data_IF_544633403446
#
_entry.id   IF_544633403446
#
_cell.length_a   1.000
_cell.length_b   1.000
_cell.length_c   1.000
_cell.angle_alpha   90.00
_cell.angle_beta   90.00
_cell.angle_gamma   90.00
#
_symmetry.space_group_name_H-M   'P 1'
#
loop_
_entity.id
_entity.type
_entity.pdbx_description
1 polymer ?
#
# COMPACT_ATOMS: atom_id res chain seq x y z
N UNK A 1 -31.35 -44.70 -28.92
CA UNK A 1 -29.91 -44.85 -28.57
C UNK A 1 -30.03 -43.73 -28.87
N UNK A 2 -29.02 -43.20 -28.44
CA UNK A 2 -28.35 -41.87 -29.13
C UNK A 2 -27.18 -42.12 -29.79
N UNK A 3 -26.47 -41.30 -30.73
CA UNK A 3 -25.72 -40.32 -30.76
C UNK A 3 -26.27 -39.93 -31.84
N UNK A 4 -25.51 -38.19 -32.64
CA UNK A 4 -24.33 -37.68 -32.73
C UNK A 4 -24.50 -36.07 -33.04
N UNK A 5 -22.88 -35.32 -33.04
CA UNK A 5 -23.24 -34.13 -33.05
C UNK A 5 -22.99 -33.67 -34.34
N UNK A 6 -23.12 -32.45 -35.16
CA UNK A 6 -22.64 -31.40 -36.20
C UNK A 6 -22.72 -30.38 -36.24
N UNK A 7 -22.36 -29.11 -35.41
CA UNK A 7 -21.22 -28.32 -35.88
C UNK A 7 -21.47 -27.68 -36.83
N UNK A 8 -21.73 -26.30 -36.49
CA UNK A 8 -21.42 -25.04 -37.33
C UNK A 8 -22.13 -24.24 -36.74
N UNK A 9 -21.70 -22.91 -36.10
CA UNK A 9 -20.13 -22.31 -36.28
C UNK A 9 -20.02 -21.03 -37.17
N UNK A 10 -20.56 -20.06 -35.72
CA UNK A 10 -20.05 -18.80 -36.32
C UNK A 10 -19.20 -18.61 -35.13
N UNK A 11 -17.94 -18.43 -35.70
CA UNK A 11 -16.54 -17.62 -35.04
C UNK A 11 -17.00 -16.31 -34.52
N UNK A 12 -16.68 -15.54 -33.43
CA UNK A 12 -16.75 -14.59 -33.36
C UNK A 12 -16.04 -14.18 -31.83
N UNK A 13 -15.26 -13.81 -31.93
CA UNK A 13 -13.98 -13.18 -30.65
C UNK A 13 -14.09 -13.39 -28.84
N UNK A 14 -13.22 -13.86 -28.48
CA UNK A 14 -12.55 -14.17 -27.22
C UNK A 14 -12.34 -12.28 -26.90
N UNK A 15 -12.47 -12.48 -25.60
CA UNK A 15 -11.85 -11.99 -24.42
C UNK A 15 -13.26 -11.41 -23.80
N UNK A 16 -13.56 -11.70 -22.42
CA UNK A 16 -13.66 -11.99 -21.69
C UNK A 16 -12.93 -10.88 -21.20
N UNK A 17 -13.79 -10.00 -20.25
CA UNK A 17 -14.24 -9.67 -18.62
C UNK A 17 -15.56 -9.32 -18.00
N UNK A 18 -16.35 -10.13 -17.55
CA UNK A 18 -17.57 -9.89 -17.09
C UNK A 18 -18.29 -10.85 -16.67
N UNK A 19 -18.41 -11.25 -15.15
CA UNK A 19 -19.12 -12.31 -14.19
C UNK A 19 -19.08 -11.69 -13.32
N UNK A 20 -19.58 -11.00 -12.56
CA UNK A 20 -20.01 -10.54 -11.17
C UNK A 20 -20.07 -11.83 -10.38
N UNK A 21 -19.39 -11.95 -9.01
CA UNK A 21 -20.47 -13.36 -7.94
C UNK A 21 -19.10 -13.28 -7.09
N UNK A 22 -19.43 -12.51 -6.32
CA UNK A 22 -19.96 -12.78 -4.69
C UNK A 22 -19.30 -13.76 -3.68
N UNK A 23 -19.11 -13.58 -2.30
CA UNK A 23 -18.62 -14.34 -1.16
C UNK A 23 -17.84 -15.05 -1.47
N UNK A 24 -16.65 -14.58 -0.41
CA UNK A 24 -16.29 -15.81 0.47
C UNK A 24 -15.91 -15.09 1.18
N UNK A 25 -16.53 -15.18 3.13
CA UNK A 25 -16.79 -14.87 4.46
C UNK A 25 -15.32 -15.62 4.20
N UNK A 26 -14.55 -15.47 4.73
CA UNK A 26 -13.55 -16.02 5.35
C UNK A 26 -13.30 -15.33 6.90
N UNK A 27 -13.61 -15.92 7.84
CA UNK A 27 -13.78 -15.63 9.28
C UNK A 27 -12.56 -16.66 9.26
N UNK A 28 -11.22 -15.90 9.98
CA UNK A 28 -10.15 -16.62 10.84
C UNK A 28 -10.25 -15.76 11.81
N UNK A 29 -11.30 -15.69 13.43
CA UNK A 29 -10.14 -14.84 14.39
C UNK A 29 -9.55 -16.23 14.78
N UNK A 30 -8.08 -15.32 14.75
CA UNK A 30 -7.38 -15.38 15.53
C UNK A 30 -7.13 -15.07 16.90
N UNK A 31 -7.36 -15.76 17.82
CA UNK A 31 -6.74 -16.09 19.04
C UNK A 31 -5.94 -16.83 18.88
N UNK A 32 -4.80 -16.56 19.59
CA UNK A 32 -3.58 -17.19 20.34
C UNK A 32 -2.92 -16.41 21.13
N UNK A 33 -3.02 -16.58 22.10
CA UNK A 33 -1.77 -15.71 22.75
C UNK A 33 -0.22 -16.28 23.35
N UNK A 34 0.76 -15.66 22.96
CA UNK A 34 1.82 -15.85 23.54
C UNK A 34 2.72 -17.19 23.48
N UNK A 35 3.52 -16.94 22.56
CA UNK A 35 5.03 -17.13 23.24
C UNK A 35 5.79 -15.83 23.21
N UNK A 36 6.10 -15.53 24.88
CA UNK A 36 7.15 -14.61 24.77
C UNK A 36 8.91 -15.15 24.53
N UNK A 37 9.35 -15.07 23.46
CA UNK A 37 10.65 -16.19 23.31
C UNK A 37 11.65 -14.38 23.44
N UNK A 38 11.81 -14.11 24.23
CA UNK A 38 13.45 -13.63 24.93
C UNK A 38 14.38 -14.11 24.46
N UNK A 39 14.71 -14.18 22.86
CA UNK A 39 15.72 -14.15 22.78
C UNK A 39 16.72 -12.99 22.19
N UNK A 40 17.47 -13.00 23.41
CA UNK A 40 18.75 -11.11 23.27
C UNK A 40 19.17 -11.72 21.51
N UNK A 41 18.32 -11.74 20.76
CA UNK A 41 19.15 -11.49 19.06
C UNK A 41 20.30 -10.03 19.66
N UNK A 42 21.30 -9.98 19.42
CA UNK A 42 21.73 -8.36 19.41
C UNK A 42 21.54 -7.88 18.63
N UNK A 43 20.99 -6.59 19.44
CA UNK A 43 19.93 -5.64 19.02
C UNK A 43 20.39 -4.36 18.08
N UNK A 44 21.20 -5.34 16.69
CA UNK A 44 21.37 -4.28 15.87
C UNK A 44 19.86 -3.69 15.57
N UNK A 45 19.28 -2.93 16.18
CA UNK A 45 17.67 -2.30 16.05
C UNK A 45 17.88 -2.22 14.28
N UNK A 46 17.58 -2.60 13.64
CA UNK A 46 17.45 -2.21 11.84
C UNK A 46 17.31 -0.67 11.95
N UNK A 47 17.49 0.33 11.42
CA UNK A 47 16.77 1.65 11.13
C UNK A 47 15.47 1.37 10.54
N UNK A 48 14.27 1.91 11.05
CA UNK A 48 13.26 2.06 10.60
C UNK A 48 12.73 1.56 9.34
N UNK A 49 12.48 0.97 8.30
CA UNK A 49 12.47 0.74 6.67
C UNK A 49 11.51 1.36 6.09
N UNK A 50 11.13 2.55 6.66
CA UNK A 50 10.27 3.72 6.12
C UNK A 50 10.95 4.35 5.44
N UNK A 51 10.84 4.25 3.84
CA UNK A 51 11.53 5.02 2.51
C UNK A 51 10.44 5.52 1.83
N UNK A 52 11.22 6.75 1.43
CA UNK A 52 10.57 7.91 -0.26
C UNK A 52 10.60 6.32 -1.21
N UNK A 53 9.19 6.12 -1.42
CA UNK A 53 8.48 5.47 -2.93
C UNK A 53 8.62 5.94 -3.85
N UNK A 54 7.82 7.27 -3.70
CA UNK A 54 7.57 7.96 -5.03
C UNK A 54 7.62 9.29 -4.25
N UNK A 55 7.86 10.22 -5.88
CA UNK A 55 7.95 11.76 -5.78
C UNK A 55 6.95 12.39 -7.00
N UNK A 56 6.18 12.83 -6.99
CA UNK A 56 5.30 13.93 -7.65
C UNK A 56 5.59 15.70 -7.45
N UNK A 57 6.79 15.86 -8.32
CA UNK A 57 6.96 17.14 -7.71
C UNK A 57 7.07 17.74 -9.89
N UNK A 58 6.63 19.30 -9.99
CA UNK A 58 6.84 20.11 -11.17
C UNK A 58 6.26 19.78 -11.90
N UNK A 59 5.37 18.73 -11.95
CA UNK A 59 4.81 18.13 -13.17
C UNK A 59 4.56 19.24 -14.49
N UNK A 60 5.00 18.94 -15.19
CA UNK A 60 4.31 20.01 -16.46
C UNK A 60 2.99 19.71 -16.77
N UNK A 61 2.26 21.02 -16.91
CA UNK A 61 0.95 21.49 -17.55
C UNK A 61 -0.01 22.92 -16.32
N UNK A 62 -0.89 23.44 -16.41
CA UNK A 62 -1.68 24.13 -16.71
C UNK A 62 -2.23 23.71 -14.75
N UNK A 63 -2.49 21.85 -15.01
CA UNK A 63 -3.77 21.25 -13.60
C UNK A 63 -3.15 21.00 -12.75
N UNK A 64 -1.93 21.00 -12.74
CA UNK A 64 -1.12 20.70 -11.86
C UNK A 64 -1.49 21.32 -10.20
N UNK A 65 -2.36 20.59 -9.32
CA UNK A 65 -2.85 21.42 -7.77
C UNK A 65 -1.96 20.99 -6.72
N UNK A 66 -1.56 19.63 -6.90
CA UNK A 66 -0.48 19.34 -5.56
C UNK A 66 0.46 18.76 -6.17
N UNK A 67 1.23 18.40 -5.26
CA UNK A 67 2.68 18.11 -5.32
C UNK A 67 2.84 16.74 -3.93
N UNK A 68 3.09 15.89 -4.07
CA UNK A 68 3.31 14.88 -2.81
C UNK A 68 4.84 14.24 -3.09
N UNK A 69 4.98 13.40 -1.92
CA UNK A 69 6.11 12.56 -1.76
C UNK A 69 4.98 11.61 -0.94
N UNK A 70 5.33 9.82 -1.63
CA UNK A 70 4.77 8.52 -1.04
C UNK A 70 5.88 8.31 -0.13
N UNK A 71 5.39 7.52 0.84
CA UNK A 71 6.19 7.19 1.82
C UNK A 71 6.13 5.57 2.08
N UNK A 72 7.18 4.48 1.95
CA UNK A 72 6.31 3.06 2.19
C UNK A 72 7.42 2.68 3.13
N UNK A 73 6.76 1.50 4.33
CA UNK A 73 7.12 1.31 5.23
C UNK A 73 7.18 -0.03 4.64
N UNK A 74 8.31 -1.17 4.90
CA UNK A 74 8.47 -1.73 4.25
C UNK A 74 9.12 -2.83 5.45
N UNK A 75 8.97 -2.62 6.56
CA UNK A 75 8.66 -3.11 7.66
C UNK A 75 7.40 -4.29 7.83
N UNK A 76 7.51 -5.21 8.75
CA UNK A 76 6.64 -5.86 9.35
C UNK A 76 5.55 -5.47 10.32
N UNK A 77 5.57 -4.27 10.96
CA UNK A 77 5.32 -3.62 11.51
C UNK A 77 4.78 -2.45 11.59
N UNK A 78 3.84 -1.76 12.38
CA UNK A 78 3.83 -0.35 12.19
C UNK A 78 4.53 0.46 13.03
N UNK A 79 4.71 1.59 12.10
CA UNK A 79 5.55 2.79 12.51
C UNK A 79 4.79 4.18 13.09
N UNK A 80 5.04 4.59 14.05
CA UNK A 80 5.08 6.05 14.67
C UNK A 80 5.60 7.10 14.29
N UNK A 81 5.09 8.23 13.33
CA UNK A 81 5.54 9.00 12.44
C UNK A 81 5.32 10.16 13.66
N UNK A 82 4.88 10.46 15.20
CA UNK A 82 4.93 11.41 15.81
C UNK A 82 6.87 11.68 16.11
N UNK A 83 6.85 13.08 15.88
CA UNK A 83 7.79 13.86 15.90
C UNK A 83 8.67 13.74 14.87
N UNK A 84 8.26 13.13 13.65
CA UNK A 84 8.79 12.88 12.26
C UNK A 84 8.71 14.20 11.77
N UNK A 85 9.84 14.99 10.92
CA UNK A 85 9.59 15.61 10.18
C UNK A 85 10.11 15.41 8.10
N UNK A 86 9.50 15.98 7.68
CA UNK A 86 10.02 16.03 6.22
C UNK A 86 10.75 17.63 5.83
N UNK A 87 11.78 17.36 5.81
CA UNK A 87 12.58 18.24 5.60
C UNK A 87 13.55 18.58 3.88
N UNK A 88 13.14 19.46 3.54
CA UNK A 88 13.50 19.91 2.31
C UNK A 88 14.25 20.88 2.33
N UNK A 89 15.24 21.36 2.18
CA UNK A 89 16.26 22.75 2.13
C UNK A 89 15.73 23.87 2.94
N UNK A 90 14.75 24.60 2.95
CA UNK A 90 14.58 25.61 3.63
C UNK A 90 13.12 25.32 4.66
N UNK A 91 12.81 24.38 4.10
CA UNK A 91 11.19 24.26 5.10
C UNK A 91 11.50 22.54 5.32
N UNK A 92 10.26 22.62 6.38
CA UNK A 92 10.57 21.46 7.18
C UNK A 92 8.87 21.51 7.76
N UNK A 93 8.40 20.11 6.82
CA UNK A 93 7.04 19.64 7.74
C UNK A 93 6.97 18.87 8.88
N UNK A 94 6.17 19.01 9.73
CA UNK A 94 5.84 18.14 10.98
C UNK A 94 5.02 17.46 10.92
N UNK A 95 5.05 16.03 11.07
CA UNK A 95 3.77 15.17 11.10
C UNK A 95 2.75 15.40 12.32
N UNK A 96 1.57 14.90 12.34
CA UNK A 96 0.66 15.58 13.27
C UNK A 96 0.91 14.20 14.59
N UNK A 97 0.97 14.98 15.67
CA UNK A 97 0.51 13.96 16.32
C UNK A 97 -0.32 11.92 16.42
N UNK A 98 0.33 11.39 16.92
CA UNK A 98 -0.62 9.98 16.29
C UNK A 98 -0.68 9.49 14.89
N UNK A 99 0.21 10.17 14.37
CA UNK A 99 0.58 9.89 12.82
C UNK A 99 1.15 8.47 12.82
N UNK A 100 0.79 7.18 12.04
CA UNK A 100 1.46 5.99 11.88
C UNK A 100 1.44 5.71 10.34
N UNK A 101 2.45 4.71 10.13
CA UNK A 101 2.20 4.33 8.79
C UNK A 101 1.73 2.68 9.27
N UNK A 102 1.34 2.21 8.73
CA UNK A 102 0.55 0.84 8.98
C UNK A 102 2.50 -0.28 8.63
N UNK A 103 2.52 -1.31 8.80
CA UNK A 103 3.12 -2.83 8.09
C UNK A 103 2.95 -2.92 6.59
N UNK A 104 3.84 -2.74 5.80
CA UNK A 104 4.00 -2.67 4.56
C UNK A 104 3.02 -1.76 4.00
N UNK A 105 2.84 -0.79 4.70
CA UNK A 105 2.21 0.80 4.39
C UNK A 105 2.48 1.85 3.61
N UNK A 106 1.68 2.31 3.16
CA UNK A 106 2.16 3.77 2.48
C UNK A 106 1.50 4.84 2.87
N UNK A 107 1.88 6.13 2.81
CA UNK A 107 1.77 7.13 3.69
C UNK A 107 1.86 8.97 2.37
N UNK A 108 0.88 9.10 2.17
CA UNK A 108 1.23 10.65 0.99
C UNK A 108 1.38 11.95 2.02
N UNK A 109 2.50 12.50 1.93
CA UNK A 109 2.32 13.63 2.27
C UNK A 109 1.94 14.50 1.36
N UNK A 110 0.89 15.52 0.87
CA UNK A 110 0.63 16.44 -0.31
C UNK A 110 0.47 17.62 0.32
N UNK A 111 1.58 18.60 -0.78
CA UNK A 111 1.22 20.01 -0.61
C UNK A 111 0.41 20.71 -2.01
N UNK A 112 -0.69 21.46 -1.67
CA UNK A 112 -1.56 22.35 -2.34
C UNK A 112 -0.25 23.74 -3.22
N UNK A 113 -0.56 23.73 -4.31
CA UNK A 113 0.22 24.99 -4.86
C UNK A 113 -1.28 25.69 -5.82
N UNK A 114 -1.28 26.85 -5.01
CA UNK A 114 -1.99 27.98 -5.16
C UNK A 114 -1.97 28.44 -6.50
#
# INVERSE_FOLDING_TARGET
MNPHLDQGGIRGSLARYGKITACLLFTVVFSSVSAKTTSAEDGISSAPEVVINEVLANEPGTNTRLEWVELHNADSVEHNLEGWAFISKDDTTRFPTGSTIPASGFLILARRLL
#
